data_IF_509123724079
#
_entry.id   IF_509123724079
#
_cell.length_a   1.000
_cell.length_b   1.000
_cell.length_c   1.000
_cell.angle_alpha   90.00
_cell.angle_beta   90.00
_cell.angle_gamma   90.00
#
_symmetry.space_group_name_H-M   'P 1'
#
loop_
_entity.id
_entity.type
_entity.pdbx_description
1 polymer ?
#
# COMPACT_ATOMS: atom_id res chain seq x y z
N UNK A 1 3.66 39.07 55.02
CA UNK A 1 4.11 37.80 55.02
C UNK A 1 2.99 37.90 53.97
N UNK A 2 3.98 37.13 52.67
CA UNK A 2 3.96 36.93 51.86
C UNK A 2 3.43 35.75 51.19
N UNK A 3 2.05 35.12 50.60
CA UNK A 3 1.29 33.56 50.67
C UNK A 3 1.92 33.58 49.00
N UNK A 4 2.95 32.06 49.25
CA UNK A 4 3.15 31.66 47.87
C UNK A 4 1.92 30.69 47.37
N UNK A 5 1.65 31.24 46.05
CA UNK A 5 0.82 30.43 45.55
C UNK A 5 1.10 28.97 44.86
N UNK A 6 1.23 28.06 45.39
CA UNK A 6 1.66 26.76 44.64
C UNK A 6 0.81 26.71 42.94
N UNK A 7 1.80 26.63 42.14
CA UNK A 7 1.27 26.26 40.70
C UNK A 7 0.89 24.85 40.46
N UNK A 8 0.47 24.39 40.04
CA UNK A 8 -0.29 22.42 39.89
C UNK A 8 0.49 21.92 38.81
N UNK A 9 1.79 21.53 38.74
CA UNK A 9 2.96 20.87 38.09
C UNK A 9 2.26 19.40 37.62
N UNK A 10 1.14 18.71 39.08
CA UNK A 10 0.92 17.58 38.57
C UNK A 10 -0.36 16.77 37.75
N UNK A 11 -0.57 17.79 36.84
CA UNK A 11 -1.57 17.19 35.95
C UNK A 11 -1.19 17.33 34.75
N UNK A 12 -0.31 17.78 34.29
CA UNK A 12 0.16 17.41 32.73
C UNK A 12 0.99 16.11 32.71
N UNK A 13 1.92 15.96 33.95
CA UNK A 13 3.12 14.81 33.78
C UNK A 13 1.89 13.57 33.86
N UNK A 14 0.87 13.24 34.42
CA UNK A 14 0.35 12.81 34.63
C UNK A 14 -0.76 12.07 33.52
N UNK A 15 -1.50 13.51 32.28
CA UNK A 15 -1.93 12.97 31.21
C UNK A 15 -1.19 12.11 30.07
N UNK A 16 0.69 12.99 30.45
CA UNK A 16 1.62 12.63 29.60
C UNK A 16 2.10 10.87 29.57
N UNK A 17 1.94 10.56 31.11
CA UNK A 17 2.20 9.07 31.45
C UNK A 17 1.25 8.27 30.95
N UNK A 18 0.03 8.58 30.88
CA UNK A 18 -1.51 7.87 31.01
C UNK A 18 -0.68 7.71 28.81
N UNK A 19 -0.90 8.86 28.33
CA UNK A 19 -0.70 8.33 26.87
C UNK A 19 0.79 7.96 25.80
N UNK A 20 1.44 8.06 26.94
CA UNK A 20 2.81 7.12 26.55
C UNK A 20 2.32 5.69 27.06
N UNK A 21 1.92 4.83 28.05
CA UNK A 21 1.80 3.72 28.27
C UNK A 21 0.48 3.36 27.16
N UNK A 22 -0.21 3.90 26.44
CA UNK A 22 -1.33 3.40 25.76
C UNK A 22 -0.80 3.59 24.57
N UNK A 23 0.16 4.03 24.15
CA UNK A 23 0.38 4.20 23.12
C UNK A 23 1.43 3.44 22.66
N UNK A 24 2.44 3.05 24.18
CA UNK A 24 3.13 1.57 24.10
C UNK A 24 2.53 0.25 23.78
N UNK A 25 1.26 0.36 24.58
CA UNK A 25 0.31 -1.13 24.35
C UNK A 25 -0.64 -1.25 23.35
N UNK A 26 -0.47 -0.32 22.45
CA UNK A 26 -0.74 -0.18 21.32
C UNK A 26 0.34 -0.39 20.11
N UNK A 27 1.13 -0.25 20.31
CA UNK A 27 2.31 -1.11 18.94
C UNK A 27 2.41 -1.95 19.54
N UNK A 28 2.06 -2.76 20.87
CA UNK A 28 2.04 -4.05 21.20
C UNK A 28 1.43 -4.73 20.01
N UNK A 29 -0.03 -4.13 20.33
CA UNK A 29 -1.02 -4.56 19.34
C UNK A 29 -0.81 -4.88 17.92
N UNK A 30 -0.26 -3.93 17.56
CA UNK A 30 0.96 -3.99 15.94
C UNK A 30 1.88 -4.97 15.81
N UNK A 31 2.64 -4.96 16.65
CA UNK A 31 3.26 -6.58 17.08
C UNK A 31 2.66 -7.60 17.14
N UNK A 32 1.73 -7.60 17.55
CA UNK A 32 0.72 -8.97 17.76
C UNK A 32 0.38 -9.67 15.82
N UNK A 33 -0.17 -8.55 15.89
CA UNK A 33 -1.16 -8.56 14.13
C UNK A 33 0.23 -9.10 13.56
N UNK A 34 1.38 -8.09 13.31
CA UNK A 34 2.57 -8.35 12.64
C UNK A 34 2.81 -10.02 12.52
N UNK A 35 3.53 -10.18 14.06
CA UNK A 35 3.40 -11.77 14.41
C UNK A 35 3.08 -12.68 14.04
N UNK A 36 1.17 -12.55 13.59
CA UNK A 36 0.29 -13.30 13.25
C UNK A 36 0.72 -13.56 11.91
N UNK A 37 0.86 -12.39 10.94
CA UNK A 37 0.83 -12.40 9.22
C UNK A 37 2.44 -13.11 9.25
N UNK A 38 3.56 -12.94 10.29
CA UNK A 38 4.55 -13.97 10.23
C UNK A 38 4.83 -15.27 9.83
N UNK A 39 3.83 -15.84 11.24
CA UNK A 39 3.39 -17.75 11.37
C UNK A 39 2.66 -17.56 10.33
N UNK A 40 1.57 -16.88 9.56
CA UNK A 40 0.66 -17.12 8.77
C UNK A 40 1.31 -17.53 7.48
N UNK A 41 2.47 -16.55 6.88
CA UNK A 41 3.50 -16.76 6.01
C UNK A 41 4.41 -18.07 6.14
N UNK A 42 4.61 -18.27 7.90
CA UNK A 42 5.37 -19.35 7.99
C UNK A 42 4.83 -20.93 7.54
N UNK A 43 3.48 -20.90 7.58
CA UNK A 43 2.85 -21.91 7.13
C UNK A 43 1.90 -22.05 6.11
N UNK A 44 2.10 -20.85 5.68
CA UNK A 44 0.86 -21.27 4.33
C UNK A 44 1.75 -20.72 2.62
N UNK A 45 3.14 -19.79 3.18
CA UNK A 45 3.91 -18.91 2.38
C UNK A 45 3.61 -17.77 2.09
N UNK A 46 2.56 -17.34 2.46
CA UNK A 46 2.05 -16.21 2.18
C UNK A 46 1.52 -15.26 3.03
N UNK A 47 1.55 -13.78 3.11
CA UNK A 47 0.25 -13.06 3.67
C UNK A 47 -0.44 -13.08 3.31
N UNK A 48 -1.17 -12.53 4.27
CA UNK A 48 -3.05 -12.77 3.82
C UNK A 48 -3.18 -11.05 4.98
N UNK A 49 -4.40 -10.27 4.28
CA UNK A 49 -4.67 -9.16 4.91
C UNK A 49 -5.27 -9.40 5.97
N UNK A 50 -5.06 -8.64 6.78
CA UNK A 50 -5.31 -9.07 8.89
C UNK A 50 -6.81 -9.53 9.19
N UNK A 51 -7.97 -9.18 8.72
CA UNK A 51 -9.44 -9.54 8.36
C UNK A 51 -9.40 -11.26 8.24
N UNK A 52 -8.36 -11.69 7.89
CA UNK A 52 -8.33 -13.33 7.44
C UNK A 52 -7.83 -14.12 8.77
N UNK A 53 -7.26 -13.09 9.52
CA UNK A 53 -6.12 -13.86 10.50
C UNK A 53 -7.34 -14.29 11.88
N UNK A 54 -7.97 -14.22 11.80
CA UNK A 54 -9.24 -14.95 12.72
C UNK A 54 -10.18 -15.89 12.53
N UNK A 55 -9.55 -16.20 10.99
CA UNK A 55 -10.02 -17.28 10.51
C UNK A 55 -9.77 -19.00 11.00
N UNK A 56 -11.27 -19.88 11.08
CA UNK A 56 -11.05 -20.85 11.71
C UNK A 56 -10.73 -22.04 10.54
N UNK A 57 -11.22 -23.44 10.74
CA UNK A 57 -11.60 -24.60 9.61
C UNK A 57 -12.92 -24.64 9.89
N UNK A 58 -13.83 -23.88 10.70
CA UNK A 58 -15.62 -24.19 10.72
C UNK A 58 -15.68 -22.93 9.69
N UNK A 59 -16.57 -23.26 8.43
CA UNK A 59 -17.09 -22.28 7.75
C UNK A 59 -18.36 -21.81 8.43
N UNK A 60 -18.79 -21.95 9.38
CA UNK A 60 -20.05 -21.58 10.25
C UNK A 60 -19.38 -20.81 11.23
N UNK A 61 -18.47 -20.17 11.92
CA UNK A 61 -17.89 -19.12 12.66
C UNK A 61 -19.17 -18.50 12.41
N UNK A 62 -18.96 -17.05 14.13
CA UNK A 62 -19.98 -16.28 14.00
C UNK A 62 -19.09 -14.70 14.35
N UNK A 63 -19.10 -14.08 13.85
CA UNK A 63 -18.96 -13.26 12.57
C UNK A 63 -17.99 -14.03 11.60
N UNK A 64 -18.33 -14.07 10.59
CA UNK A 64 -17.43 -14.64 8.97
C UNK A 64 -17.74 -13.79 8.32
N UNK A 65 -16.65 -12.99 7.69
CA UNK A 65 -16.68 -11.57 7.16
C UNK A 65 -16.01 -12.11 5.72
N UNK A 66 -15.02 -12.46 5.65
CA UNK A 66 -14.03 -13.47 4.36
C UNK A 66 -13.81 -14.88 5.18
N UNK A 67 -14.16 -15.88 4.82
CA UNK A 67 -13.38 -17.06 4.99
C UNK A 67 -12.70 -17.72 3.66
N UNK A 68 -11.36 -18.19 4.08
CA UNK A 68 -10.13 -19.28 4.11
C UNK A 68 -10.36 -19.38 2.86
N UNK A 69 -11.83 -20.21 2.28
CA UNK A 69 -12.11 -21.22 1.47
C UNK A 69 -13.52 -20.32 0.37
N UNK A 70 -13.94 -19.37 0.89
CA UNK A 70 -15.29 -19.01 0.56
C UNK A 70 -14.77 -18.38 -0.91
N UNK A 71 -15.97 -18.81 -1.74
CA UNK A 71 -15.76 -18.07 -3.37
C UNK A 71 -14.62 -18.37 -4.05
N UNK A 72 -13.70 -19.57 -3.89
CA UNK A 72 -12.72 -19.66 -4.54
C UNK A 72 -10.92 -19.85 -4.23
N UNK A 73 -11.17 -18.99 -2.75
CA UNK A 73 -10.14 -18.85 -1.75
C UNK A 73 -10.29 -17.16 -1.62
N UNK A 74 -9.02 -17.42 -0.14
CA UNK A 74 -8.43 -15.56 -0.15
C UNK A 74 -7.52 -15.07 -1.35
N UNK A 75 -7.70 -13.87 -1.20
CA UNK A 75 -6.14 -12.77 -1.72
C UNK A 75 -5.10 -13.33 -0.89
N UNK A 76 -3.81 -13.70 -1.52
CA UNK A 76 -2.73 -13.94 -0.89
C UNK A 76 -1.42 -13.18 -1.59
N UNK A 77 -0.78 -12.53 -0.49
CA UNK A 77 0.11 -11.77 -0.74
C UNK A 77 1.62 -12.78 -0.81
N UNK A 78 2.73 -13.32 -1.73
CA UNK A 78 3.75 -13.80 -1.60
C UNK A 78 4.25 -12.66 -0.65
N UNK A 79 5.39 -13.05 0.48
CA UNK A 79 6.10 -12.10 1.16
C UNK A 79 7.26 -11.02 0.08
N UNK A 80 7.97 -12.02 -0.99
CA UNK A 80 9.04 -11.45 -1.69
C UNK A 80 8.42 -10.86 -2.94
N UNK A 81 6.98 -10.78 -2.95
CA UNK A 81 6.32 -10.01 -4.21
C UNK A 81 5.70 -9.11 -4.01
N UNK A 82 5.31 -8.66 -2.67
CA UNK A 82 4.44 -7.25 -2.39
C UNK A 82 2.95 -7.15 -2.83
N UNK A 83 2.60 -8.11 -3.63
CA UNK A 83 1.41 -8.04 -4.48
C UNK A 83 0.44 -9.13 -4.38
N UNK A 84 -1.08 -9.07 -4.04
CA UNK A 84 -1.18 -10.18 -4.59
C UNK A 84 -1.21 -11.06 -6.02
N UNK A 85 -1.62 -12.61 -5.52
CA UNK A 85 -1.36 -13.29 -6.78
C UNK A 85 -2.77 -13.15 -7.23
N UNK A 86 -2.74 -13.72 -8.85
CA UNK A 86 -4.04 -13.53 -9.60
C UNK A 86 -4.99 -14.03 -9.82
N UNK A 87 -4.72 -15.04 -8.52
CA UNK A 87 -6.18 -15.77 -8.62
C UNK A 87 -6.13 -16.06 -6.93
N UNK A 88 -7.21 -15.81 -5.90
CA UNK A 88 -7.91 -16.27 -4.52
C UNK A 88 -7.24 -17.39 -4.52
N UNK A 89 -6.72 -17.71 -3.24
CA UNK A 89 -5.76 -19.38 -3.06
C UNK A 89 -6.64 -20.01 -1.94
N UNK A 90 -7.37 -21.21 -2.36
CA UNK A 90 -7.91 -21.90 -0.86
C UNK A 90 -6.78 -22.55 -0.23
N UNK A 91 -6.22 -21.74 1.12
CA UNK A 91 -5.73 -21.90 2.05
C UNK A 91 -6.07 -23.35 2.57
N UNK A 92 -7.42 -23.83 3.35
CA UNK A 92 -7.60 -24.98 3.47
C UNK A 92 -7.19 -26.29 3.10
N UNK A 93 -7.29 -26.41 1.15
CA UNK A 93 -6.58 -27.38 0.27
C UNK A 93 -5.62 -27.15 0.04
N UNK A 94 -4.66 -26.02 0.08
CA UNK A 94 -2.81 -26.14 -0.13
C UNK A 94 -2.44 -26.56 0.29
N UNK A 95 -1.38 -26.82 -0.53
CA UNK A 95 -0.12 -27.54 -0.36
C UNK A 95 0.73 -27.29 1.45
N UNK A 96 0.66 -25.81 1.68
CA UNK A 96 1.10 -25.18 2.86
C UNK A 96 -0.45 -24.54 3.28
N UNK A 97 -0.69 -25.83 4.24
CA UNK A 97 -2.42 -25.26 4.72
C UNK A 97 -2.46 -24.15 5.70
N UNK A 98 -3.42 -23.69 6.00
CA UNK A 98 -3.85 -22.92 6.97
C UNK A 98 -4.00 -23.34 8.35
N UNK A 99 -3.44 -23.11 9.64
CA UNK A 99 -3.61 -23.67 10.77
C UNK A 99 -3.88 -22.39 12.01
N UNK A 100 -4.68 -21.42 11.16
CA UNK A 100 -5.01 -20.54 12.13
C UNK A 100 -6.10 -20.85 12.61
N UNK A 101 -7.06 -20.02 13.36
CA UNK A 101 -6.55 -18.99 13.67
C UNK A 101 -5.21 -18.48 14.21
N UNK A 102 -4.60 -17.22 13.50
CA UNK A 102 -3.27 -16.99 13.81
C UNK A 102 -3.15 -16.05 15.05
N UNK A 103 -4.66 -15.08 15.29
CA UNK A 103 -5.17 -14.25 15.56
C UNK A 103 -6.77 -13.74 16.35
N UNK A 104 -7.52 -14.10 17.09
CA UNK A 104 -8.90 -13.96 17.70
C UNK A 104 -8.80 -12.47 18.21
N UNK A 105 -9.60 -12.19 17.26
CA UNK A 105 -10.08 -10.34 17.44
C UNK A 105 -11.31 -10.59 18.54
N UNK A 106 -11.01 -9.36 19.38
CA UNK A 106 -12.30 -9.41 20.37
C UNK A 106 -13.40 -8.61 19.75
N UNK A 107 -14.61 -9.46 20.54
CA UNK A 107 -15.78 -9.40 19.99
C UNK A 107 -16.11 -7.48 19.86
N UNK A 108 -16.67 -7.09 18.41
CA UNK A 108 -17.07 -5.82 18.24
C UNK A 108 -15.70 -4.81 17.66
N UNK A 109 -14.73 -5.83 17.93
CA UNK A 109 -13.34 -4.65 17.80
C UNK A 109 -12.84 -5.29 16.11
N UNK A 110 -13.57 -5.58 15.40
CA UNK A 110 -13.49 -5.75 13.83
C UNK A 110 -14.71 -4.82 13.07
N UNK A 111 -13.85 -4.37 11.95
CA UNK A 111 -15.21 -3.41 10.87
C UNK A 111 -16.06 -4.72 10.54
N UNK A 112 -17.26 -3.70 10.64
CA UNK A 112 -18.70 -4.39 10.45
C UNK A 112 -19.46 -4.02 9.04
N UNK A 113 -18.87 -2.52 8.61
CA UNK A 113 -19.36 -2.21 7.48
C UNK A 113 -18.48 -2.64 6.45
N UNK A 114 -18.73 -2.09 4.89
CA UNK A 114 -17.89 -2.64 3.85
C UNK A 114 -16.91 -1.07 3.02
N UNK A 115 -16.68 -0.59 4.06
CA UNK A 115 -15.87 0.56 4.36
C UNK A 115 -15.21 1.55 5.72
N UNK A 116 -14.34 2.00 6.08
CA UNK A 116 -13.61 2.79 4.95
C UNK A 116 -12.17 1.64 4.18
N UNK A 117 -12.01 0.17 4.95
CA UNK A 117 -11.68 -0.69 4.22
C UNK A 117 -12.33 -2.15 4.45
N UNK A 118 -12.01 -3.69 4.27
CA UNK A 118 -11.83 -4.24 4.01
C UNK A 118 -12.97 -4.80 5.81
N UNK A 119 -14.27 -5.66 5.06
CA UNK A 119 -14.92 -6.28 6.25
C UNK A 119 -14.14 -7.34 6.71
N UNK A 120 -14.48 -6.88 8.26
CA UNK A 120 -13.67 -7.79 9.35
C UNK A 120 -12.36 -7.37 9.65
N UNK A 121 -11.85 -6.44 9.20
CA UNK A 121 -10.76 -5.97 9.69
C UNK A 121 -10.70 -5.66 11.11
N UNK A 122 -9.54 -6.08 11.90
CA UNK A 122 -9.02 -5.82 12.70
C UNK A 122 -8.91 -3.70 13.19
N UNK A 123 -9.77 -3.63 14.30
CA UNK A 123 -9.72 -1.88 14.66
C UNK A 123 -9.12 -1.90 15.79
N UNK A 124 -8.38 -0.29 15.27
CA UNK A 124 -7.56 0.22 15.84
C UNK A 124 -7.97 0.16 17.26
N UNK A 125 -7.43 1.03 18.47
CA UNK A 125 -8.08 1.88 19.61
C UNK A 125 -9.24 2.62 19.26
N UNK A 126 -9.21 3.34 18.56
CA UNK A 126 -9.88 4.24 18.23
C UNK A 126 -10.72 4.28 17.29
N UNK A 127 -11.21 2.99 16.68
CA UNK A 127 -12.23 2.41 15.80
C UNK A 127 -12.15 2.47 14.39
N UNK A 128 -10.78 2.99 14.24
CA UNK A 128 -10.20 3.05 12.43
C UNK A 128 -9.65 1.36 12.41
N UNK A 129 -9.45 0.91 11.31
CA UNK A 129 -8.96 -0.30 10.72
C UNK A 129 -7.94 -0.08 10.97
N UNK A 130 -7.03 -1.45 10.91
CA UNK A 130 -5.76 -1.54 10.69
C UNK A 130 -5.06 -1.59 9.19
N UNK A 131 -4.45 -0.98 8.55
CA UNK A 131 -3.94 -0.41 7.40
C UNK A 131 -2.61 -1.67 7.08
N UNK A 132 -2.76 -2.27 6.08
CA UNK A 132 -1.33 -3.37 5.90
C UNK A 132 -1.11 -2.62 4.30
N UNK A 133 -0.18 -2.70 4.49
CA UNK A 133 0.88 -1.69 3.22
C UNK A 133 2.50 -2.71 2.75
N UNK A 134 2.53 -3.03 1.93
CA UNK A 134 3.73 -3.75 1.53
C UNK A 134 4.55 -2.37 0.93
N UNK A 135 5.93 -2.43 0.29
CA UNK A 135 6.26 -1.27 -0.57
C UNK A 135 5.98 -1.11 -1.41
N UNK A 136 5.00 -1.69 -2.57
CA UNK A 136 4.35 -1.30 -2.92
C UNK A 136 2.74 -0.26 -3.14
N UNK A 137 2.58 -0.40 -1.62
CA UNK A 137 0.96 0.18 -1.78
C UNK A 137 0.27 -0.21 -0.47
N UNK A 138 -0.94 0.66 -0.26
CA UNK A 138 -1.55 0.19 0.39
C UNK A 138 -2.36 -1.29 -0.16
N UNK A 139 -2.45 -2.61 0.74
CA UNK A 139 -3.04 -3.84 0.36
C UNK A 139 -4.58 -3.86 0.07
N UNK A 140 -5.18 -4.45 -0.60
CA UNK A 140 -6.77 -4.07 -0.23
C UNK A 140 -7.39 -5.71 -0.70
N UNK A 141 -7.53 -6.33 0.36
CA UNK A 141 -8.15 -7.50 0.72
C UNK A 141 -9.36 -7.79 -0.31
N UNK A 142 -10.52 -6.73 0.01
CA UNK A 142 -11.99 -6.45 -1.03
C UNK A 142 -11.74 -6.87 -2.28
N UNK A 143 -10.36 -6.28 -3.07
CA UNK A 143 -10.43 -6.32 -4.22
C UNK A 143 -9.40 -6.98 -5.03
N UNK A 144 -8.32 -7.70 -4.08
CA UNK A 144 -6.73 -8.35 -4.33
C UNK A 144 -6.08 -7.43 -4.76
N UNK A 145 -6.03 -6.01 -4.70
CA UNK A 145 -5.54 -4.64 -5.30
C UNK A 145 -4.77 -4.10 -4.61
N UNK A 146 -3.90 -3.42 -4.90
CA UNK A 146 -2.60 -2.76 -4.09
C UNK A 146 -2.81 -0.82 -4.89
N UNK A 147 -3.14 -0.11 -3.56
CA UNK A 147 -3.25 1.02 -4.33
C UNK A 147 -2.72 2.53 -2.97
N UNK A 148 -2.53 3.80 -3.94
CA UNK A 148 -1.50 4.46 -3.58
C UNK A 148 -2.55 5.74 -2.68
N UNK A 149 -3.30 4.53 -1.90
CA UNK A 149 -4.43 5.78 -0.70
C UNK A 149 -3.43 5.70 0.41
N UNK A 150 -3.77 6.43 1.08
CA UNK A 150 -2.95 6.93 2.22
C UNK A 150 -1.60 7.19 1.99
N UNK A 151 -0.85 6.19 3.28
CA UNK A 151 0.91 6.49 2.77
C UNK A 151 1.04 5.92 1.23
N UNK A 152 0.27 5.20 0.84
CA UNK A 152 0.91 4.85 -0.82
C UNK A 152 1.96 4.00 -0.51
N UNK A 153 3.06 4.21 -1.45
CA UNK A 153 4.55 3.54 -1.83
C UNK A 153 5.56 4.10 -0.77
N UNK A 154 5.37 4.71 0.40
CA UNK A 154 5.84 5.22 1.13
C UNK A 154 7.23 4.03 1.80
N UNK A 155 6.68 3.19 2.43
CA UNK A 155 7.57 2.36 3.06
C UNK A 155 8.17 1.43 2.15
N UNK A 156 9.40 1.01 2.73
CA UNK A 156 9.92 -0.17 2.16
C UNK A 156 9.96 -1.22 2.76
N UNK A 157 9.75 -1.78 3.47
CA UNK A 157 8.65 -3.22 3.97
C UNK A 157 7.66 -3.28 4.01
N UNK A 158 7.27 -3.99 5.17
CA UNK A 158 5.75 -4.35 5.11
C UNK A 158 5.37 -3.13 6.09
N UNK A 159 4.44 -2.71 6.25
CA UNK A 159 3.72 -2.28 7.53
C UNK A 159 2.54 -1.89 7.83
N UNK A 160 2.05 -1.94 9.10
CA UNK A 160 0.90 -1.98 10.08
C UNK A 160 1.10 -0.34 10.18
N UNK A 161 -0.39 0.05 9.43
CA UNK A 161 -0.64 1.35 10.01
C UNK A 161 -1.73 1.58 11.12
N UNK A 162 -1.90 2.69 12.12
CA UNK A 162 -2.98 2.92 12.80
C UNK A 162 -3.17 4.17 12.54
N UNK A 163 -4.52 4.99 11.89
CA UNK A 163 -4.29 6.70 11.84
C UNK A 163 -4.76 6.97 12.93
N UNK A 164 -4.22 6.87 13.94
CA UNK A 164 -4.71 7.61 15.66
C UNK A 164 -5.53 7.81 15.45
N UNK A 165 -5.90 8.86 16.50
CA UNK A 165 -7.30 9.44 16.89
C UNK A 165 -8.64 10.25 16.06
N UNK A 166 -7.29 10.93 15.42
CA UNK A 166 -8.54 11.28 13.88
C UNK A 166 -8.65 10.55 12.80
N UNK A 167 -8.04 9.46 13.10
CA UNK A 167 -8.91 7.99 11.87
C UNK A 167 -8.01 9.13 10.34
N UNK A 168 -6.94 9.52 10.32
CA UNK A 168 -6.61 10.34 9.23
C UNK A 168 -5.27 10.43 8.98
N UNK A 169 -4.60 10.13 7.75
CA UNK A 169 -3.31 10.55 7.40
C UNK A 169 -2.48 11.82 8.77
N UNK A 170 -1.46 11.41 8.92
CA UNK A 170 -1.73 12.45 10.34
C UNK A 170 -0.28 12.10 11.31
N UNK A 171 0.50 13.30 11.58
CA UNK A 171 1.31 13.14 12.32
C UNK A 171 1.72 12.37 13.75
N UNK A 172 0.00 11.61 14.44
CA UNK A 172 0.21 11.25 14.91
C UNK A 172 -0.34 9.62 15.04
N UNK A 173 -0.68 9.36 13.94
CA UNK A 173 -0.15 7.70 13.19
C UNK A 173 0.81 7.02 13.94
N UNK A 174 0.22 5.72 14.17
CA UNK A 174 1.33 4.92 14.40
C UNK A 174 1.51 3.37 13.26
N UNK A 175 3.05 3.37 13.39
CA UNK A 175 3.50 2.73 12.23
C UNK A 175 4.51 1.64 12.78
N UNK A 176 4.14 0.16 12.36
CA UNK A 176 5.09 -0.51 12.64
C UNK A 176 5.18 -1.87 11.58
N UNK A 177 6.61 -2.03 11.25
CA UNK A 177 7.52 -2.27 9.79
C UNK A 177 7.53 -3.68 10.31
N UNK A 178 7.57 -4.65 9.47
CA UNK A 178 7.73 -6.04 10.06
C UNK A 178 8.17 -6.64 8.81
N UNK A 179 8.19 -7.83 8.77
CA UNK A 179 8.58 -9.06 7.21
C UNK A 179 9.75 -8.18 6.47
N UNK A 180 10.02 -9.65 5.75
CA UNK A 180 10.94 -9.42 4.47
C UNK A 180 11.03 -8.22 4.10
N UNK A 181 11.90 -7.81 3.11
CA UNK A 181 11.95 -6.77 2.07
C UNK A 181 11.36 -7.67 1.16
N UNK A 182 10.49 -6.85 0.02
CA UNK A 182 10.20 -6.85 -1.44
C UNK A 182 10.92 -7.14 -2.11
N UNK A 183 11.37 -8.04 -3.11
CA UNK A 183 12.51 -8.43 -4.40
C UNK A 183 12.16 -8.81 -5.29
N UNK A 184 10.45 -8.02 -5.79
CA UNK A 184 10.19 -7.30 -6.90
C UNK A 184 10.29 -6.24 -7.68
N UNK A 185 10.65 -6.95 -8.75
CA UNK A 185 11.07 -5.56 -10.00
C UNK A 185 9.70 -5.08 -10.34
N UNK A 186 9.37 -4.16 -9.84
CA UNK A 186 8.26 -3.32 -9.76
C UNK A 186 8.21 -1.93 -9.92
N UNK A 187 7.54 -0.95 -10.80
CA UNK A 187 6.89 0.21 -10.67
C UNK A 187 5.88 0.21 -10.16
N UNK A 188 5.86 1.62 -8.82
CA UNK A 188 4.57 1.64 -8.07
C UNK A 188 3.95 3.17 -8.20
N UNK A 189 4.59 4.51 -8.42
CA UNK A 189 3.74 5.37 -8.69
C UNK A 189 4.91 6.58 -9.53
N UNK A 190 4.41 7.50 -9.81
CA UNK A 190 4.88 8.42 -10.71
C UNK A 190 4.72 9.65 -10.04
N UNK A 191 6.00 10.57 -10.07
CA UNK A 191 6.03 12.34 -8.75
C UNK A 191 6.22 13.33 -10.17
N UNK A 192 5.80 14.88 -9.71
CA UNK A 192 6.54 15.67 -10.84
C UNK A 192 5.71 16.74 -10.80
N UNK A 193 5.72 17.91 -11.07
CA UNK A 193 5.00 19.17 -10.52
C UNK A 193 3.42 18.95 -11.06
N UNK A 194 3.42 18.42 -12.26
CA UNK A 194 2.09 18.19 -13.70
C UNK A 194 2.05 17.05 -13.73
N UNK A 195 2.40 15.81 -12.71
CA UNK A 195 2.01 14.29 -12.90
C UNK A 195 0.32 14.70 -12.26
N UNK A 196 -0.83 14.43 -12.55
CA UNK A 196 -1.92 14.13 -12.67
C UNK A 196 -1.75 12.49 -11.77
N UNK A 197 -2.61 12.23 -10.84
CA UNK A 197 -3.04 10.98 -10.64
C UNK A 197 -4.72 10.61 -10.98
N UNK A 198 -4.90 9.46 -11.72
CA UNK A 198 -6.31 9.07 -12.04
C UNK A 198 -6.75 8.29 -11.87
N UNK A 199 -7.80 8.31 -10.73
CA UNK A 199 -8.03 7.39 -9.43
C UNK A 199 -7.26 7.35 -8.38
N UNK A 200 -7.95 5.40 -7.52
CA UNK A 200 -6.83 5.15 -6.44
C UNK A 200 -5.65 4.64 -6.53
N UNK A 201 -5.16 4.20 -8.04
CA UNK A 201 -4.05 3.88 -7.89
C UNK A 201 -3.60 2.38 -8.74
N UNK A 202 -2.44 2.04 -9.28
CA UNK A 202 -2.05 1.00 -9.83
C UNK A 202 -2.64 -0.13 -10.47
N UNK A 203 -4.20 0.05 -11.55
CA UNK A 203 -4.44 -1.16 -11.96
C UNK A 203 -3.90 -1.97 -12.62
N UNK A 204 -2.05 -2.25 -12.55
CA UNK A 204 -1.18 -3.43 -13.41
C UNK A 204 -0.94 -4.17 -11.95
N UNK A 205 -1.44 -3.89 -10.40
CA UNK A 205 -1.00 -4.72 -9.70
C UNK A 205 -2.45 -4.73 -9.02
N UNK A 206 -3.56 -4.90 -9.47
CA UNK A 206 -4.59 -5.84 -9.74
C UNK A 206 -4.47 -6.91 -9.78
N UNK A 207 -5.15 -8.23 -8.69
CA UNK A 207 -4.78 -9.49 -9.10
C UNK A 207 -6.05 -9.74 -10.29
N UNK A 208 -7.03 -9.06 -9.73
CA UNK A 208 -7.82 -9.12 -11.18
C UNK A 208 -7.38 -8.32 -12.20
N UNK A 209 -6.34 -8.61 -13.05
CA UNK A 209 -6.09 -8.08 -14.28
C UNK A 209 -7.20 -7.46 -15.04
N UNK A 210 -7.15 -6.05 -15.71
CA UNK A 210 -8.59 -5.26 -15.96
C UNK A 210 -8.60 -6.02 -17.68
N UNK A 211 -9.19 -7.53 -18.26
CA UNK A 211 -9.30 -8.23 -19.04
C UNK A 211 -10.47 -6.94 -19.53
N UNK A 212 -10.76 -6.18 -20.56
CA UNK A 212 -12.04 -6.18 -21.43
C UNK A 212 -12.15 -4.43 -21.81
N UNK A 213 -11.90 -3.48 -20.41
CA UNK A 213 -11.87 -2.35 -20.61
C UNK A 213 -10.75 -1.42 -22.09
N UNK A 214 -10.83 -0.53 -22.52
CA UNK A 214 -9.91 0.41 -23.16
C UNK A 214 -8.82 0.95 -21.77
N UNK A 215 -7.29 0.69 -21.70
CA UNK A 215 -6.59 1.18 -20.69
C UNK A 215 -6.87 2.54 -20.05
N UNK A 216 -7.60 2.71 -19.23
CA UNK A 216 -7.97 4.06 -18.33
C UNK A 216 -6.14 4.38 -17.94
N UNK A 217 -5.81 5.45 -18.30
CA UNK A 217 -4.52 6.08 -17.26
C UNK A 217 -4.61 6.15 -16.31
N UNK A 218 -3.73 5.14 -15.69
CA UNK A 218 -2.95 5.40 -14.18
C UNK A 218 -2.92 7.27 -14.05
N UNK A 219 -1.87 7.66 -14.86
CA UNK A 219 -1.13 8.94 -14.89
C UNK A 219 -1.28 9.99 -15.89
N UNK A 220 -1.29 10.96 -15.66
CA UNK A 220 -1.47 12.28 -16.71
C UNK A 220 -0.45 12.74 -16.63
N UNK A 221 0.25 13.51 -17.54
CA UNK A 221 1.76 14.49 -17.40
C UNK A 221 1.63 14.85 -18.64
N UNK A 222 2.01 16.08 -18.67
CA UNK A 222 2.49 17.14 -20.06
C UNK A 222 3.80 16.49 -20.57
N UNK A 223 3.99 16.68 -22.20
CA UNK A 223 5.35 16.17 -23.07
C UNK A 223 5.76 17.81 -22.33
N UNK A 224 7.79 16.91 -22.32
CA UNK A 224 8.89 17.99 -21.63
C UNK A 224 8.84 18.12 -20.37
N UNK A 225 7.88 17.40 -19.25
CA UNK A 225 8.09 17.18 -18.24
C UNK A 225 8.93 17.08 -17.42
N UNK A 226 9.75 17.18 -15.98
CA UNK A 226 10.53 16.13 -15.71
C UNK A 226 9.81 15.20 -14.72
N UNK A 227 9.64 13.82 -14.84
CA UNK A 227 8.74 12.71 -14.39
C UNK A 227 9.64 12.32 -13.13
N UNK A 228 9.57 12.23 -12.37
CA UNK A 228 10.05 10.63 -11.05
C UNK A 228 9.27 9.59 -11.27
N UNK A 229 9.89 8.65 -11.21
CA UNK A 229 9.46 7.27 -11.44
C UNK A 229 10.02 6.55 -10.44
N UNK A 230 8.97 5.93 -9.26
CA UNK A 230 9.16 5.28 -8.11
C UNK A 230 8.72 3.91 -8.38
N UNK A 231 9.58 3.02 -7.90
CA UNK A 231 9.48 1.43 -7.62
C UNK A 231 10.41 0.91 -6.53
N UNK A 232 10.46 -0.69 -7.06
CA UNK A 232 11.46 -1.71 -5.81
C UNK A 232 12.28 -2.34 -6.70
N UNK A 233 13.37 -2.34 -6.27
CA UNK A 233 14.11 -3.05 -6.72
C UNK A 233 14.54 -2.94 -8.36
N UNK A 234 14.82 -1.17 -7.97
CA UNK A 234 15.19 -0.76 -9.69
C UNK A 234 16.68 -0.63 -9.63
N UNK A 235 17.54 -1.01 -9.11
CA UNK A 235 19.09 -1.08 -8.79
C UNK A 235 19.55 0.48 -8.22
N UNK A 236 20.34 1.06 -7.55
CA UNK A 236 21.27 1.56 -7.28
C UNK A 236 21.67 2.44 -8.18
N UNK A 237 21.79 2.28 -9.58
CA UNK A 237 22.79 2.89 -11.12
C UNK A 237 21.51 1.92 -11.82
N UNK A 238 21.43 2.85 -13.06
CA UNK A 238 20.84 2.41 -14.26
C UNK A 238 21.24 1.25 -14.83
N UNK A 239 22.72 0.97 -15.07
CA UNK A 239 23.02 -0.43 -15.40
C UNK A 239 22.86 -0.83 -16.72
N UNK A 240 22.46 -2.23 -16.90
CA UNK A 240 21.51 -2.32 -18.04
C UNK A 240 20.12 -2.05 -17.87
N UNK A 241 19.92 -1.58 -17.01
CA UNK A 241 18.15 -0.98 -17.42
C UNK A 241 17.63 0.13 -18.30
N UNK A 242 16.58 0.10 -19.08
CA UNK A 242 15.89 0.84 -19.70
C UNK A 242 14.84 0.93 -19.17
N UNK A 243 14.58 2.27 -19.58
CA UNK A 243 13.05 2.80 -19.46
C UNK A 243 12.03 3.12 -20.80
N UNK A 244 11.28 2.55 -20.65
CA UNK A 244 10.62 2.16 -21.72
C UNK A 244 9.05 2.89 -21.88
N UNK A 245 8.47 3.75 -22.70
CA UNK A 245 7.31 4.11 -22.77
C UNK A 245 6.52 3.41 -23.78
N UNK A 246 6.08 2.47 -24.24
CA UNK A 246 5.42 1.87 -25.13
C UNK A 246 6.63 1.09 -26.07
N UNK A 247 6.88 1.27 -27.35
CA UNK A 247 7.90 1.03 -28.01
C UNK A 247 9.62 2.14 -27.85
N UNK A 248 9.42 3.02 -26.81
CA UNK A 248 10.03 3.80 -27.06
C UNK A 248 11.31 4.06 -26.10
N UNK A 249 12.41 4.31 -26.55
CA UNK A 249 13.17 4.33 -25.36
C UNK A 249 13.31 5.29 -24.34
N UNK A 250 13.11 5.89 -23.13
CA UNK A 250 13.55 7.33 -22.26
C UNK A 250 14.92 7.11 -22.09
N UNK A 251 15.28 7.98 -22.56
CA UNK A 251 16.97 8.39 -23.00
C UNK A 251 17.35 9.25 -21.77
N UNK A 252 16.57 10.55 -21.21
CA UNK A 252 17.21 11.56 -20.83
C UNK A 252 16.96 11.61 -19.16
N UNK A 253 17.40 10.76 -18.92
CA UNK A 253 17.35 10.01 -17.53
C UNK A 253 19.01 11.21 -16.90
N UNK A 254 18.66 11.70 -15.27
CA UNK A 254 18.77 12.83 -14.31
C UNK A 254 19.42 12.10 -12.92
N UNK A 255 19.08 11.05 -12.72
CA UNK A 255 18.88 10.46 -11.54
C UNK A 255 18.32 9.25 -11.40
N UNK A 256 19.29 8.11 -11.20
CA UNK A 256 18.75 6.57 -10.71
C UNK A 256 19.15 6.26 -9.14
N UNK A 257 18.08 5.47 -8.30
CA UNK A 257 18.37 4.98 -7.01
C UNK A 257 17.20 3.55 -7.22
N UNK A 258 17.58 2.84 -6.48
CA UNK A 258 17.34 1.54 -6.19
C UNK A 258 15.67 1.71 -6.06
N UNK A 259 14.91 2.74 -5.78
CA UNK A 259 13.46 2.78 -5.27
C UNK A 259 13.13 4.41 -6.57
N UNK A 260 13.90 5.06 -7.16
CA UNK A 260 13.53 6.43 -7.67
C UNK A 260 14.08 6.46 -8.76
N UNK A 261 13.81 6.61 -10.00
CA UNK A 261 14.81 7.32 -11.04
C UNK A 261 13.80 8.43 -12.44
N UNK A 262 14.45 9.33 -12.28
CA UNK A 262 13.89 11.21 -12.42
C UNK A 262 14.54 10.98 -14.35
N UNK A 263 13.94 10.78 -14.93
CA UNK A 263 13.13 11.09 -16.38
C UNK A 263 13.08 12.40 -16.93
N UNK A 264 13.39 12.76 -18.12
CA UNK A 264 12.53 13.78 -18.74
C UNK A 264 12.17 13.48 -19.98
N UNK A 265 10.95 13.60 -19.83
CA UNK A 265 10.04 13.92 -21.46
C UNK A 265 10.67 13.93 -22.19
N UNK A 266 10.70 13.58 -23.83
CA UNK A 266 10.61 14.43 -25.03
C UNK A 266 9.59 15.07 -24.89
N UNK A 267 9.88 16.60 -25.28
CA UNK A 267 8.38 17.42 -26.13
C UNK A 267 7.49 16.65 -26.74
N UNK A 268 8.22 15.61 -27.96
CA UNK A 268 7.85 15.14 -29.06
C UNK A 268 6.79 14.03 -28.59
N UNK A 269 6.28 13.15 -27.19
CA UNK A 269 5.80 12.33 -27.07
C UNK A 269 4.34 12.86 -26.36
N UNK A 270 3.62 12.04 -27.16
CA UNK A 270 1.93 11.87 -27.04
C UNK A 270 1.27 10.95 -27.26
N UNK A 271 0.09 10.97 -26.62
CA UNK A 271 -0.55 9.52 -26.32
C UNK A 271 -0.62 8.66 -24.89
N UNK A 272 -0.95 8.17 -25.18
CA UNK A 272 -1.36 6.73 -23.98
C UNK A 272 -0.48 5.45 -24.23
N UNK A 273 0.24 5.44 -23.34
CA UNK A 273 0.99 4.22 -23.52
C UNK A 273 1.53 3.25 -21.83
N UNK A 274 2.31 2.11 -22.22
CA UNK A 274 2.43 1.86 -20.89
C UNK A 274 4.14 1.77 -20.28
N UNK A 275 4.11 2.60 -19.42
CA UNK A 275 5.23 3.09 -19.01
C UNK A 275 6.03 1.70 -18.00
N UNK A 276 7.13 1.17 -18.82
CA UNK A 276 7.67 0.07 -17.82
C UNK A 276 9.78 0.37 -18.03
N UNK A 277 10.26 -0.51 -16.99
CA UNK A 277 11.32 -0.80 -17.17
C UNK A 277 11.46 -2.16 -17.61
N UNK A 278 13.12 -2.31 -18.16
CA UNK A 278 13.01 -3.68 -18.91
C UNK A 278 14.65 -3.94 -18.24
N UNK A 279 15.19 -4.45 -17.88
CA UNK A 279 16.61 -4.62 -17.03
C UNK A 279 16.76 -6.70 -17.55
N UNK A 280 17.64 -6.53 -17.70
CA UNK A 280 18.34 -7.80 -18.60
C UNK A 280 17.08 -8.98 -19.52
N UNK A 281 16.99 -10.12 -18.75
CA UNK A 281 15.41 -10.91 -19.16
C UNK A 281 14.24 -10.30 -18.49
N UNK A 282 14.46 -9.46 -17.38
CA UNK A 282 13.35 -9.34 -16.35
C UNK A 282 12.54 -7.83 -17.15
N UNK A 283 11.20 -7.89 -16.88
CA UNK A 283 10.38 -6.95 -16.77
C UNK A 283 9.37 -6.26 -15.78
N UNK A 284 9.22 -5.04 -15.64
CA UNK A 284 8.23 -4.71 -14.06
C UNK A 284 7.59 -4.88 -15.02
N UNK A 285 5.94 -4.48 -13.68
CA UNK A 285 4.85 -4.22 -14.25
C UNK A 285 4.66 -2.92 -14.90
N UNK A 286 3.85 -3.16 -15.92
CA UNK A 286 3.21 -1.48 -16.36
C UNK A 286 2.28 -0.55 -15.46
N UNK A 287 2.69 0.76 -16.16
CA UNK A 287 2.47 1.77 -15.78
C UNK A 287 1.15 2.04 -16.66
N UNK A 288 -0.27 3.08 -17.16
CA UNK A 288 -0.51 3.19 -17.96
C UNK A 288 -0.37 4.53 -17.87
N UNK A 289 0.49 5.25 -18.96
CA UNK A 289 0.82 6.74 -18.76
C UNK A 289 0.16 7.45 -19.74
N UNK A 290 -0.64 8.06 -20.01
CA UNK A 290 -1.03 9.29 -20.95
C UNK A 290 -0.06 10.66 -20.83
N UNK A 291 0.68 10.72 -22.05
CA UNK A 291 1.56 11.65 -22.32
C UNK A 291 0.35 13.49 -23.01
N UNK A 292 0.33 14.11 -22.40
CA UNK A 292 -0.51 14.98 -23.14
C UNK A 292 0.36 16.29 -23.69
N UNK A 293 0.18 17.24 -24.92
CA UNK A 293 0.79 18.02 -25.23
C UNK A 293 0.48 18.78 -23.78
N UNK A 294 1.49 20.25 -23.86
CA UNK A 294 1.90 21.19 -22.92
C UNK A 294 0.81 22.29 -23.34
N UNK A 295 -0.06 22.04 -22.20
CA UNK A 295 -1.23 23.50 -22.46
C UNK A 295 -0.92 24.37 -21.06
N UNK A 296 -0.15 25.21 -21.83
CA UNK A 296 0.31 26.87 -21.30
C UNK A 296 -1.14 27.40 -21.07
N UNK A 297 -2.42 27.11 -20.29
CA UNK A 297 -3.39 27.78 -19.47
C UNK A 297 -4.31 26.61 -18.83
N UNK A 298 -4.82 27.24 -18.02
CA UNK A 298 -5.78 26.85 -17.33
C UNK A 298 -6.26 27.95 -15.86
N UNK A 299 -4.69 28.73 -15.41
CA UNK A 299 -4.84 29.45 -14.59
C UNK A 299 -5.25 31.03 -14.81
N UNK A 300 -5.91 31.57 -16.28
CA UNK A 300 -6.20 32.96 -16.21
C UNK A 300 -7.68 33.17 -15.95
N UNK A 301 -8.25 32.77 -15.07
CA UNK A 301 -9.71 33.54 -14.94
C UNK A 301 -9.37 35.03 -14.82
N UNK A 302 -8.69 36.15 -15.07
CA UNK A 302 -8.90 37.22 -15.57
C UNK A 302 -10.45 37.79 -14.82
N UNK A 303 -10.14 38.23 -13.45
CA UNK A 303 -11.35 38.80 -12.92
C UNK A 303 -12.04 40.08 -13.86
N UNK A 304 -13.21 39.31 -14.69
CA UNK A 304 -14.10 40.40 -15.04
C UNK A 304 -15.44 40.57 -14.49
#
# INVERSE_FOLDING_TARGET
>A
MRGQKRTPLASASFLLGVVLLARAAYAQEMAIIADALNVCALDTTYYVTPEALNDTDDPNANPLYDYISDGGGTWVVPPSEGRFLPTRVNLLTSYHRWRGPYLTFQPGRTQAGIQPYDQGSPLDPWGSPYYLFSPLGLLRGDSGSVTLELYGDFFDRYALVSLGRDGVQSSDDLIYTFGPGVTSFALTSLRGPQVERLGSGLQSLSAAGSQGSPPTPDFRVPAGSVLTIRGVNLGSVQGTARVMWGDIELTNISNWTSREVTVTLPQSLHGLAQLYFIRDAQQTNPIFLEIVDYTAATDWSLYE
#
